data_IF_784474305508
#
_entry.id   IF_784474305508
#
_cell.length_a   1.000
_cell.length_b   1.000
_cell.length_c   1.000
_cell.angle_alpha   90.00
_cell.angle_beta   90.00
_cell.angle_gamma   90.00
#
_symmetry.space_group_name_H-M   'P 1'
#
loop_
_entity.id
_entity.type
_entity.pdbx_description
1 polymer ?
#
# COMPACT_ATOMS: atom_id res chain seq x y z
N UNK A 1 -17.33 13.70 5.39
CA UNK A 1 -15.92 13.38 5.10
C UNK A 1 -15.96 13.68 3.91
N UNK A 2 -15.18 14.20 3.03
CA UNK A 2 -15.08 14.03 1.46
C UNK A 2 -14.46 12.71 0.94
N UNK A 3 -14.99 12.27 -0.24
CA UNK A 3 -14.89 11.50 -1.18
C UNK A 3 -13.46 10.69 -1.07
N UNK A 4 -12.64 11.90 -1.31
CA UNK A 4 -11.68 11.48 -1.62
C UNK A 4 -10.80 10.84 -0.36
N UNK A 5 -11.03 11.10 0.54
CA UNK A 5 -10.99 10.64 2.42
C UNK A 5 -11.42 8.65 2.24
N UNK A 6 -12.43 8.85 2.40
CA UNK A 6 -13.45 7.45 2.23
C UNK A 6 -11.97 6.85 1.14
N UNK A 7 -11.61 6.94 0.23
CA UNK A 7 -11.01 6.40 -0.97
C UNK A 7 -9.53 5.91 -0.27
N UNK A 8 -8.44 6.89 0.52
CA UNK A 8 -7.93 6.86 1.01
C UNK A 8 -7.71 6.02 2.70
N UNK A 9 -8.96 6.29 2.73
CA UNK A 9 -9.54 4.89 4.46
C UNK A 9 -9.42 3.91 3.94
N UNK A 10 -10.14 3.56 2.83
CA UNK A 10 -10.80 2.42 2.35
C UNK A 10 -8.94 1.25 2.10
N UNK A 11 -8.09 2.52 1.17
CA UNK A 11 -7.31 1.41 0.28
C UNK A 11 -5.56 1.19 2.04
N UNK A 12 -6.08 2.15 3.07
CA UNK A 12 -5.21 2.33 4.28
C UNK A 12 -5.81 1.34 5.04
N UNK A 13 -6.97 0.39 4.68
CA UNK A 13 -7.89 -0.75 5.75
C UNK A 13 -7.18 -2.05 4.66
N UNK A 14 -7.13 -2.06 3.18
CA UNK A 14 -6.54 -3.05 2.70
C UNK A 14 -5.10 -3.24 2.79
N UNK A 15 -4.56 -1.81 2.34
CA UNK A 15 -2.73 -2.34 2.88
C UNK A 15 -2.32 -3.04 5.25
N UNK A 16 -3.44 -2.28 5.69
CA UNK A 16 -3.49 -2.81 7.01
C UNK A 16 -3.51 -4.61 6.85
N UNK A 17 -5.01 -5.22 6.52
CA UNK A 17 -5.23 -6.33 6.05
C UNK A 17 -4.06 -6.58 5.43
N UNK A 18 -3.68 -6.76 4.68
CA UNK A 18 -2.09 -7.15 3.93
C UNK A 18 -1.36 -7.24 4.34
N UNK A 19 -0.52 -6.56 5.39
CA UNK A 19 0.52 -6.27 6.67
C UNK A 19 -0.12 -7.57 7.62
N UNK A 20 -0.95 -7.43 7.94
CA UNK A 20 -1.74 -8.22 9.28
C UNK A 20 -1.38 -9.73 8.66
N UNK A 21 -2.05 -10.24 7.08
CA UNK A 21 -1.97 -11.43 6.74
C UNK A 21 -0.60 -12.06 6.42
N UNK A 22 0.29 -10.91 6.74
CA UNK A 22 1.49 -11.34 5.99
C UNK A 22 2.21 -11.74 7.55
N UNK A 23 2.18 -11.37 8.61
CA UNK A 23 2.85 -11.25 9.80
C UNK A 23 2.10 -12.26 10.20
N UNK A 24 1.15 -12.67 10.08
CA UNK A 24 0.66 -13.84 10.49
C UNK A 24 1.07 -15.58 9.94
N UNK A 25 2.06 -15.01 9.00
CA UNK A 25 2.54 -15.78 8.07
C UNK A 25 1.87 -17.06 7.48
N UNK A 26 0.41 -16.66 7.20
CA UNK A 26 -1.17 -17.64 7.09
C UNK A 26 -1.35 -16.98 5.74
N UNK A 27 -0.81 -16.17 4.52
CA UNK A 27 -0.78 -15.87 3.53
C UNK A 27 0.05 -16.96 2.49
N UNK A 28 -0.32 -17.32 1.49
CA UNK A 28 0.40 -17.64 0.02
C UNK A 28 0.85 -17.04 -0.73
N UNK A 29 1.96 -16.96 -1.29
CA UNK A 29 2.57 -15.95 -2.60
C UNK A 29 1.54 -15.83 -3.61
N UNK A 30 0.26 -16.83 -4.03
CA UNK A 30 -0.12 -16.70 -4.68
C UNK A 30 -1.34 -15.29 -4.09
N UNK A 31 -1.96 -15.80 -3.15
CA UNK A 31 -3.01 -14.73 -2.43
C UNK A 31 -2.31 -13.27 -2.34
N UNK A 32 -1.50 -12.85 -2.35
CA UNK A 32 -0.33 -12.02 -1.96
C UNK A 32 0.09 -11.10 -3.15
N UNK A 33 -0.28 -11.87 -4.57
CA UNK A 33 -0.31 -11.35 -5.94
C UNK A 33 -1.47 -11.01 -5.89
N UNK A 34 -2.65 -11.55 -5.57
CA UNK A 34 -3.80 -11.38 -6.13
C UNK A 34 -4.54 -9.99 -5.22
N UNK A 35 -3.70 -9.99 -3.81
CA UNK A 35 -4.00 -8.76 -2.85
C UNK A 35 -3.89 -7.69 -3.71
N UNK A 36 -2.23 -7.55 -3.96
CA UNK A 36 -1.04 -6.76 -4.82
C UNK A 36 -2.54 -5.82 -6.55
N UNK A 37 -2.96 -7.04 -6.78
CA UNK A 37 -3.09 -6.77 -7.91
C UNK A 37 -4.76 -5.94 -7.90
N UNK A 38 -5.06 -5.72 -6.87
CA UNK A 38 -6.23 -5.39 -6.01
C UNK A 38 -6.29 -3.82 -5.60
N UNK A 39 -5.15 -3.83 -4.92
CA UNK A 39 -4.18 -2.57 -4.18
C UNK A 39 -4.27 -1.82 -5.54
N UNK A 40 -3.82 -2.42 -6.54
CA UNK A 40 -3.23 -1.60 -7.35
C UNK A 40 -4.41 -1.17 -8.31
N UNK A 41 -5.14 -1.68 -8.74
CA UNK A 41 -6.50 -1.91 -9.86
C UNK A 41 -7.16 -0.35 -8.94
N UNK A 42 -7.11 -0.46 -7.04
CA UNK A 42 -7.86 0.19 -6.36
C UNK A 42 -7.04 1.49 -6.53
N UNK A 43 -6.06 1.62 -6.55
CA UNK A 43 -5.21 2.60 -6.21
C UNK A 43 -5.42 3.64 -7.37
N UNK A 44 -5.22 2.69 -8.80
CA UNK A 44 -5.35 3.56 -10.14
C UNK A 44 -6.64 4.09 -10.56
N UNK A 45 -7.65 3.17 -10.44
CA UNK A 45 -9.15 3.70 -10.98
C UNK A 45 -9.75 4.66 -10.16
N UNK A 46 -9.68 4.44 -8.28
CA UNK A 46 -10.28 5.21 -7.72
C UNK A 46 -9.49 6.88 -6.75
N UNK A 47 -7.65 6.03 -6.70
CA UNK A 47 -7.10 7.29 -6.27
C UNK A 47 -6.77 8.21 -7.56
N UNK A 48 -5.93 7.45 -8.43
CA UNK A 48 -5.33 8.54 -9.26
C UNK A 48 -5.99 9.37 -10.19
N UNK A 49 -7.14 8.71 -10.49
CA UNK A 49 -8.49 9.75 -11.22
C UNK A 49 -8.77 10.77 -9.94
N UNK A 50 -8.77 10.90 -9.02
CA UNK A 50 -9.33 12.36 -7.70
C UNK A 50 -7.96 13.47 -8.45
N UNK A 51 -8.63 14.41 -8.66
CA UNK A 51 -8.08 15.55 -9.24
C UNK A 51 -7.95 16.27 -7.89
N UNK A 52 -6.43 16.37 -7.20
CA UNK A 52 -6.01 16.94 -5.85
C UNK A 52 -5.79 18.42 -6.73
N UNK A 53 -6.04 19.53 -6.10
CA UNK A 53 -5.73 20.56 -5.77
C UNK A 53 -4.17 20.94 -5.16
N UNK A 54 -3.83 19.87 -3.92
CA UNK A 54 -2.87 19.89 -3.37
C UNK A 54 -1.45 19.35 -4.35
N UNK A 55 -0.22 20.41 -4.38
CA UNK A 55 0.89 19.64 -5.28
C UNK A 55 1.57 18.58 -4.07
N UNK A 56 1.81 18.49 -2.83
CA UNK A 56 1.62 18.00 -2.15
C UNK A 56 1.21 15.84 -2.27
N UNK A 57 -0.18 16.10 -2.33
CA UNK A 57 -0.86 14.56 -2.40
C UNK A 57 -0.42 14.45 -3.75
N UNK A 58 -0.12 15.02 -5.29
CA UNK A 58 0.15 14.36 -6.20
C UNK A 58 1.60 13.92 -5.75
N UNK A 59 2.11 14.46 -4.96
CA UNK A 59 3.70 14.07 -4.77
C UNK A 59 3.56 12.71 -4.04
N UNK A 60 3.08 12.53 -2.93
CA UNK A 60 2.65 11.18 -2.37
C UNK A 60 2.07 10.20 -3.05
N UNK A 61 1.28 10.62 -4.29
CA UNK A 61 0.49 9.78 -4.75
C UNK A 61 1.40 8.68 -5.70
N UNK A 62 2.43 9.59 -6.50
CA UNK A 62 3.56 9.28 -6.93
C UNK A 62 4.84 8.13 -6.40
N UNK A 63 4.52 8.70 -5.06
CA UNK A 63 5.46 8.06 -3.64
C UNK A 63 4.89 6.49 -3.84
N UNK A 64 3.48 6.78 -3.68
CA UNK A 64 2.49 5.16 -3.46
C UNK A 64 2.61 4.21 -4.65
N UNK A 65 2.61 4.92 -6.16
CA UNK A 65 2.65 3.96 -7.33
C UNK A 65 4.24 4.14 -7.14
N UNK A 66 5.35 4.36 -6.82
CA UNK A 66 6.56 3.57 -6.90
C UNK A 66 6.43 2.43 -5.45
N UNK A 67 6.25 3.10 -4.84
CA UNK A 67 6.42 2.00 -3.51
C UNK A 67 5.18 0.92 -3.90
N UNK A 68 3.87 0.69 -4.61
CA UNK A 68 3.58 -0.25 -5.05
C UNK A 68 4.10 -1.53 -6.36
N UNK A 69 4.89 -0.95 -7.19
CA UNK A 69 5.85 -1.16 -8.14
C UNK A 69 6.68 -1.94 -6.94
N UNK A 70 7.68 -1.47 -6.34
CA UNK A 70 8.64 -2.14 -5.56
C UNK A 70 8.39 -3.43 -4.84
N UNK A 71 6.80 -2.88 -4.23
CA UNK A 71 6.21 -4.14 -3.66
C UNK A 71 5.93 -5.07 -4.55
N UNK A 72 5.32 -5.10 -5.93
CA UNK A 72 5.02 -6.37 -6.62
C UNK A 72 6.83 -7.00 -6.75
N UNK A 73 8.00 -6.22 -7.05
CA UNK A 73 9.35 -6.89 -7.26
C UNK A 73 9.37 -7.87 -5.93
N UNK A 74 9.49 -7.19 -4.13
CA UNK A 74 9.75 -7.95 -3.10
C UNK A 74 9.00 -8.92 -3.48
N UNK A 75 7.63 -9.25 -4.06
CA UNK A 75 6.51 -10.21 -3.99
C UNK A 75 7.00 -11.26 -4.88
N UNK A 76 7.38 -10.77 -6.02
CA UNK A 76 8.27 -11.86 -6.94
C UNK A 76 9.38 -12.39 -5.88
N UNK A 77 10.15 -11.84 -5.62
CA UNK A 77 11.24 -12.13 -5.03
C UNK A 77 10.78 -13.05 -4.06
N UNK A 78 9.70 -13.21 -2.95
CA UNK A 78 9.48 -13.91 -2.28
C UNK A 78 8.97 -15.26 -2.33
N UNK A 79 7.72 -15.35 -3.65
CA UNK A 79 7.86 -16.81 -4.23
C UNK A 79 9.31 -17.60 -4.33
N UNK A 80 10.30 -17.17 -5.26
CA UNK A 80 11.62 -17.34 -5.27
C UNK A 80 12.28 -17.72 -4.59
N UNK A 81 11.90 -17.68 -3.61
CA UNK A 81 12.93 -17.74 -1.89
C UNK A 81 12.78 -19.07 -1.34
N UNK A 82 13.82 -20.19 -2.23
CA UNK A 82 13.63 -21.35 -1.16
C UNK A 82 13.86 -21.69 -0.38
N UNK A 83 14.88 -20.68 0.46
CA UNK A 83 15.38 -21.35 1.68
C UNK A 83 14.98 -20.20 3.57
N UNK A 84 14.63 -20.34 4.32
CA UNK A 84 13.69 -20.05 5.14
C UNK A 84 14.23 -18.63 5.71
N UNK A 85 16.05 -18.49 6.01
CA UNK A 85 16.68 -16.80 6.23
C UNK A 85 15.90 -15.79 5.16
N UNK A 86 16.21 -16.12 3.54
CA UNK A 86 15.69 -15.39 2.79
C UNK A 86 14.31 -14.69 3.09
N UNK A 87 13.19 -16.04 3.28
CA UNK A 87 11.80 -15.82 3.00
C UNK A 87 11.87 -14.96 4.43
N UNK A 88 12.06 -14.67 5.61
CA UNK A 88 12.01 -14.07 6.75
C UNK A 88 12.57 -12.76 6.62
N UNK A 89 13.90 -12.49 5.66
CA UNK A 89 13.96 -11.34 5.64
C UNK A 89 13.17 -10.50 3.77
N UNK A 90 12.64 -11.21 3.24
CA UNK A 90 11.30 -10.86 2.56
C UNK A 90 10.55 -10.41 3.31
N UNK A 91 9.58 -11.34 4.05
CA UNK A 91 8.54 -11.39 4.68
C UNK A 91 8.53 -9.45 5.58
N UNK A 92 9.78 -9.19 6.16
CA UNK A 92 10.36 -7.87 6.62
C UNK A 92 10.37 -7.02 5.81
N UNK A 93 11.37 -7.08 4.66
CA UNK A 93 10.92 -5.98 3.39
C UNK A 93 9.64 -5.42 3.20
N UNK A 94 8.89 -6.42 2.75
CA UNK A 94 7.56 -6.35 2.37
C UNK A 94 6.69 -5.92 3.58
N UNK A 95 6.84 -6.08 5.27
CA UNK A 95 5.89 -5.29 5.99
C UNK A 95 6.37 -3.78 6.05
N UNK A 96 8.07 -3.39 5.99
CA UNK A 96 8.44 -2.31 6.10
C UNK A 96 7.57 -1.35 4.82
N UNK A 97 7.86 -1.62 3.72
CA UNK A 97 6.99 -1.03 3.05
C UNK A 97 5.56 -1.14 2.95
N UNK A 98 4.99 -1.77 3.45
CA UNK A 98 3.52 -1.53 3.48
C UNK A 98 3.31 -0.51 4.39
N UNK A 99 4.16 -0.43 5.80
CA UNK A 99 4.02 0.10 6.63
C UNK A 99 4.58 1.93 6.08
N UNK A 100 5.13 1.70 5.06
CA UNK A 100 5.54 3.29 4.19
C UNK A 100 4.35 3.61 3.59
N UNK A 101 3.80 3.04 2.51
CA UNK A 101 2.69 3.26 2.00
C UNK A 101 1.53 3.45 2.91
N UNK A 102 0.88 3.30 3.63
CA UNK A 102 -0.10 3.41 5.26
C UNK A 102 0.52 4.73 5.83
N UNK A 103 1.91 5.37 5.90
CA UNK A 103 2.46 6.18 6.47
C UNK A 103 1.76 7.66 5.21
N UNK A 104 2.35 7.02 4.25
CA UNK A 104 1.72 8.08 2.99
C UNK A 104 0.11 8.45 2.90
N UNK A 105 -0.54 7.58 2.96
CA UNK A 105 -2.14 7.49 3.63
C UNK A 105 -2.23 8.20 4.49
N UNK A 106 -1.71 8.14 5.76
CA UNK A 106 -2.06 8.71 6.97
C UNK A 106 -1.72 10.13 6.79
N UNK A 107 -0.46 10.21 6.30
CA UNK A 107 -0.08 12.47 5.84
C UNK A 107 -1.25 12.63 4.94
N UNK A 108 -2.10 12.45 3.78
CA UNK A 108 -2.61 12.71 3.07
C UNK A 108 -4.20 12.78 3.98
N UNK A 109 -4.67 11.86 4.59
CA UNK A 109 -5.68 11.78 5.49
C UNK A 109 -5.56 13.12 6.70
N UNK A 110 -4.44 13.08 7.19
CA UNK A 110 -4.12 14.34 8.32
C UNK A 110 -3.99 15.70 6.86
N UNK A 111 -3.53 16.02 6.52
CA UNK A 111 -3.79 17.17 5.06
C UNK A 111 -5.14 17.44 5.34
N UNK A 112 -5.89 16.66 4.67
CA UNK A 112 -7.39 16.79 4.55
C UNK A 112 -8.18 17.47 5.90
N UNK A 113 -7.72 17.03 7.21
CA UNK A 113 -8.36 17.81 8.44
C UNK A 113 -7.68 19.12 8.47
N UNK A 114 -6.87 19.29 8.10
CA UNK A 114 -6.41 20.67 8.26
C UNK A 114 -7.03 21.68 7.21
N UNK A 115 -7.44 21.35 5.92
CA UNK A 115 -8.49 22.22 5.56
C UNK A 115 -9.84 22.43 5.82
N UNK A 116 -10.04 21.58 6.44
CA UNK A 116 -11.73 21.71 7.27
C UNK A 116 -11.92 22.43 8.51
N UNK A 117 -10.75 22.69 9.15
CA UNK A 117 -10.98 23.79 10.58
C UNK A 117 -10.40 25.29 9.58
#
# INVERSE_FOLDING_TARGET
MSLNKQKYLAFTTMLQQLRSDISSNSISANLLRQHLTSLRNFFQQDIVSLTTQFPTEQSYQTEISKQLQLLEIDIMFFQGARQAPSAVARVNAISERLTTLIGYCDAILKMDKVADE
#
